data_IF_457405925537
#
_entry.id   IF_457405925537
#
_cell.length_a   1.000
_cell.length_b   1.000
_cell.length_c   1.000
_cell.angle_alpha   90.00
_cell.angle_beta   90.00
_cell.angle_gamma   90.00
#
_symmetry.space_group_name_H-M   'P 1'
#
loop_
_entity.id
_entity.type
_entity.pdbx_description
1 polymer ?
#
# COMPACT_ATOMS: atom_id res chain seq x y z
N UNK A 1 -1.25 -0.69 -28.85
CA UNK A 1 -1.00 -0.29 -27.35
C UNK A 1 -2.35 0.40 -27.08
N UNK A 2 -2.77 0.16 -26.09
CA UNK A 2 -4.44 0.62 -25.59
C UNK A 2 -4.13 2.17 -25.28
N UNK A 3 -4.62 3.28 -25.38
CA UNK A 3 -4.37 4.63 -24.76
C UNK A 3 -4.67 4.67 -23.66
N UNK A 4 -3.20 5.66 -22.97
CA UNK A 4 -2.98 5.49 -21.54
C UNK A 4 -4.23 6.91 -21.50
N UNK A 5 -4.81 6.42 -20.04
CA UNK A 5 -5.92 7.36 -19.47
C UNK A 5 -5.49 8.69 -19.71
N UNK A 6 -6.21 9.88 -19.76
CA UNK A 6 -5.92 11.16 -19.81
C UNK A 6 -5.88 11.94 -18.58
N UNK A 7 -4.80 12.49 -18.16
CA UNK A 7 -4.93 13.33 -16.57
C UNK A 7 -5.85 13.86 -16.21
N UNK A 8 -7.06 14.59 -17.51
CA UNK A 8 -7.84 15.62 -17.39
C UNK A 8 -8.99 14.77 -17.06
N UNK A 9 -9.06 13.37 -16.93
CA UNK A 9 -9.98 12.37 -16.57
C UNK A 9 -9.99 12.48 -14.93
N UNK A 10 -8.79 12.64 -14.80
CA UNK A 10 -8.64 12.61 -12.86
C UNK A 10 -10.06 13.48 -12.45
N UNK A 11 -10.33 12.74 -11.31
CA UNK A 11 -11.02 13.45 -10.27
C UNK A 11 -10.35 13.66 -8.81
N UNK A 12 -10.75 14.76 -7.93
CA UNK A 12 -9.85 14.70 -6.38
C UNK A 12 -11.29 14.64 -5.76
N UNK A 13 -10.88 13.59 -4.58
CA UNK A 13 -11.73 13.36 -3.56
C UNK A 13 -11.29 13.69 -1.93
N UNK A 14 -12.35 14.41 -1.44
CA UNK A 14 -11.57 14.77 -0.24
C UNK A 14 -10.41 15.98 -0.09
N UNK A 15 -10.38 16.63 0.61
CA UNK A 15 -9.55 17.88 1.02
C UNK A 15 -8.66 18.20 2.55
N UNK A 16 -7.55 18.26 2.39
CA UNK A 16 -7.02 18.84 3.69
C UNK A 16 -6.55 17.48 4.20
N UNK A 17 -6.24 16.40 3.72
CA UNK A 17 -6.03 15.09 4.06
C UNK A 17 -3.92 15.44 4.39
N UNK A 18 -3.62 14.46 5.50
CA UNK A 18 -2.16 14.78 5.57
C UNK A 18 -1.45 13.41 4.86
N UNK A 19 -1.43 12.94 3.94
CA UNK A 19 -0.19 11.92 3.21
C UNK A 19 -1.35 10.75 3.42
N UNK A 20 -2.03 10.88 2.53
CA UNK A 20 -2.90 9.81 2.50
C UNK A 20 -2.87 8.83 1.66
N UNK A 21 -1.98 8.21 1.86
CA UNK A 21 -0.65 6.90 1.71
C UNK A 21 -1.70 5.80 0.81
N UNK A 22 -2.41 5.14 1.80
CA UNK A 22 -3.66 4.13 2.04
C UNK A 22 -4.46 4.18 1.74
N UNK A 23 -5.22 3.80 1.02
CA UNK A 23 -6.37 4.31 0.51
C UNK A 23 -7.54 3.10 0.31
N UNK A 24 -8.60 2.65 1.27
CA UNK A 24 -9.75 1.81 1.28
C UNK A 24 -10.85 2.44 0.52
N UNK A 25 -11.69 1.44 0.08
CA UNK A 25 -13.05 1.59 -0.49
C UNK A 25 -14.17 0.76 -0.08
N UNK A 26 -15.63 1.18 0.37
CA UNK A 26 -16.80 -0.10 0.71
C UNK A 26 -17.42 0.23 -0.38
N UNK A 27 -18.95 -0.57 -0.45
CA UNK A 27 -19.91 -0.94 -0.95
C UNK A 27 -20.68 0.64 -0.87
N UNK A 28 -20.53 0.49 0.77
CA UNK A 28 -21.29 2.08 1.09
C UNK A 28 -20.98 3.16 0.33
N UNK A 29 -19.91 2.97 0.09
CA UNK A 29 -19.24 4.30 -0.77
C UNK A 29 -18.36 5.18 0.22
N UNK A 30 -17.83 4.78 1.27
CA UNK A 30 -17.09 5.00 2.33
C UNK A 30 -15.76 5.55 1.86
N UNK A 31 -14.59 6.12 1.77
CA UNK A 31 -13.68 5.92 1.40
C UNK A 31 -12.46 6.37 2.91
N UNK A 32 -11.61 5.23 3.23
CA UNK A 32 -10.92 5.55 4.39
C UNK A 32 -9.09 5.58 3.92
N UNK A 33 -8.51 6.53 4.37
CA UNK A 33 -7.17 7.08 4.13
C UNK A 33 -6.38 7.08 5.77
N UNK A 34 -5.27 6.27 5.01
CA UNK A 34 -4.02 6.70 6.52
C UNK A 34 -3.77 8.19 6.40
N UNK A 35 -3.61 8.72 7.92
CA UNK A 35 -3.94 10.46 7.75
C UNK A 35 -2.42 10.89 9.22
N UNK A 36 -1.39 11.33 8.57
CA UNK A 36 -0.37 11.47 9.54
C UNK A 36 -0.91 12.81 10.34
N UNK A 37 -2.00 13.21 10.24
CA UNK A 37 -2.24 13.86 11.85
C UNK A 37 -2.90 12.83 12.85
N UNK A 38 -2.40 11.75 13.03
CA UNK A 38 -2.63 10.30 13.89
C UNK A 38 -3.21 9.62 13.82
N UNK A 39 -3.90 8.80 12.51
CA UNK A 39 -4.90 8.48 12.69
C UNK A 39 -5.47 7.71 11.24
N UNK A 40 -7.06 7.73 10.81
CA UNK A 40 -7.44 6.96 9.64
C UNK A 40 -8.51 8.38 8.87
N UNK A 41 -8.30 9.17 8.20
CA UNK A 41 -9.48 9.65 7.52
C UNK A 41 -10.68 8.95 6.73
N UNK A 42 -11.58 9.18 7.25
CA UNK A 42 -12.80 8.90 6.60
C UNK A 42 -13.83 9.74 5.91
N UNK A 43 -13.48 9.45 4.28
CA UNK A 43 -14.18 10.39 3.71
C UNK A 43 -16.02 9.70 3.09
N UNK A 44 -16.78 10.27 2.96
CA UNK A 44 -18.25 9.79 2.45
C UNK A 44 -18.66 10.27 1.61
N UNK A 45 -19.73 9.48 0.87
CA UNK A 45 -20.20 9.89 -0.39
C UNK A 45 -20.56 11.07 -0.36
N UNK A 46 -21.36 11.84 0.84
CA UNK A 46 -21.85 13.00 0.86
C UNK A 46 -20.57 14.05 0.61
N UNK A 47 -19.21 13.84 1.03
CA UNK A 47 -18.20 14.93 0.77
C UNK A 47 -18.11 15.04 2.27
N UNK A 48 -18.50 14.73 3.44
CA UNK A 48 -18.24 15.06 4.62
C UNK A 48 -17.26 14.28 5.31
N UNK A 49 -16.03 14.75 6.12
CA UNK A 49 -15.12 14.41 6.02
C UNK A 49 -14.72 14.08 8.12
N UNK A 50 -14.15 12.95 8.57
CA UNK A 50 -13.73 12.56 9.33
C UNK A 50 -12.10 11.75 10.03
N UNK A 51 -11.72 12.44 11.12
CA UNK A 51 -10.68 11.85 11.50
C UNK A 51 -10.75 10.78 12.61
N UNK A 52 -10.44 10.14 12.62
CA UNK A 52 -10.50 9.03 13.40
C UNK A 52 -8.87 8.81 13.89
N UNK A 53 -8.78 9.72 15.19
CA UNK A 53 -7.09 10.05 15.69
C UNK A 53 -6.97 9.14 16.79
N UNK A 54 -5.76 8.67 17.22
CA UNK A 54 -5.11 8.21 18.42
C UNK A 54 -3.88 8.70 18.99
N UNK A 55 -3.45 8.12 19.62
CA UNK A 55 -1.63 8.66 20.62
C UNK A 55 -1.51 6.92 20.80
N UNK A 56 -0.17 7.04 20.46
CA UNK A 56 0.70 5.64 21.13
C UNK A 56 0.92 5.75 22.70
N UNK A 57 0.80 4.78 23.48
CA UNK A 57 1.45 5.21 24.70
C UNK A 57 2.64 6.00 24.98
N UNK A 58 2.50 6.80 25.65
CA UNK A 58 3.17 8.11 26.17
C UNK A 58 3.26 9.53 25.19
N UNK A 59 2.01 9.55 24.47
CA UNK A 59 1.53 10.31 24.08
C UNK A 59 2.36 10.79 22.21
N UNK A 60 2.60 9.55 21.81
CA UNK A 60 3.55 9.87 20.46
C UNK A 60 2.30 9.62 19.21
N UNK A 61 2.30 10.68 18.43
CA UNK A 61 1.10 10.29 17.49
C UNK A 61 1.86 8.90 16.73
N UNK A 62 -0.11 8.42 15.77
CA UNK A 62 0.81 7.69 14.76
C UNK A 62 0.54 8.26 13.84
N UNK A 63 2.02 7.05 13.10
CA UNK A 63 2.04 7.24 11.63
C UNK A 63 1.89 6.68 10.79
N UNK A 64 0.49 6.42 10.38
CA UNK A 64 0.02 5.12 9.69
C UNK A 64 0.53 5.33 8.05
N UNK A 65 1.31 4.19 7.36
CA UNK A 65 1.66 3.74 6.05
C UNK A 65 0.03 2.82 5.58
N UNK A 66 0.70 1.92 5.66
CA UNK A 66 -0.57 0.75 5.09
C UNK A 66 -1.91 0.68 6.24
N UNK A 67 -2.81 0.62 6.28
CA UNK A 67 -4.02 0.41 7.13
C UNK A 67 -5.41 -0.78 6.37
N UNK A 68 -5.60 -1.37 7.63
CA UNK A 68 -6.97 -2.31 7.01
C UNK A 68 -8.03 -1.96 8.04
N UNK A 69 -8.87 -2.31 7.58
CA UNK A 69 -10.19 -1.93 8.02
C UNK A 69 -10.70 -3.32 8.19
N UNK A 70 -10.84 -3.63 9.62
CA UNK A 70 -11.48 -4.48 10.18
C UNK A 70 -13.18 -5.10 10.33
N UNK A 71 -13.39 -6.65 10.48
CA UNK A 71 -14.81 -6.92 10.55
C UNK A 71 -15.66 -5.97 11.73
N UNK A 72 -14.82 -5.29 13.00
CA UNK A 72 -15.38 -4.96 14.08
C UNK A 72 -15.47 -3.74 13.74
N UNK A 73 -14.84 -3.03 12.47
CA UNK A 73 -14.85 -1.51 12.38
C UNK A 73 -13.39 -0.40 12.29
N UNK A 74 -13.11 -1.57 13.45
CA UNK A 74 -11.42 -1.15 13.93
C UNK A 74 -10.57 -0.77 12.88
N UNK A 75 -9.13 -0.16 12.98
CA UNK A 75 -8.48 -0.24 11.66
C UNK A 75 -7.27 -1.00 12.50
N UNK A 76 -6.45 -1.92 11.48
CA UNK A 76 -4.90 -1.81 11.82
C UNK A 76 -4.18 -0.67 11.05
N UNK A 77 -3.04 -0.18 11.78
CA UNK A 77 -2.36 0.60 10.93
C UNK A 77 -0.96 0.08 10.75
N UNK A 78 0.01 0.12 10.36
CA UNK A 78 1.40 -0.18 10.01
C UNK A 78 2.00 0.95 10.41
N UNK A 79 2.60 0.95 11.46
CA UNK A 79 3.33 2.43 12.71
C UNK A 79 4.54 2.35 11.45
N UNK A 80 4.62 3.65 10.86
CA UNK A 80 5.95 3.88 10.18
C UNK A 80 7.15 4.79 10.51
N UNK A 81 7.29 5.07 11.92
CA UNK A 81 7.83 5.88 12.86
C UNK A 81 9.32 5.16 13.30
N UNK A 82 10.20 5.65 12.69
CA UNK A 82 12.07 5.14 12.88
C UNK A 82 12.24 4.69 14.53
N UNK A 83 11.85 5.36 15.26
CA UNK A 83 11.77 4.88 16.54
C UNK A 83 10.98 3.79 17.10
N UNK A 84 9.54 3.45 16.20
CA UNK A 84 8.84 2.52 17.13
C UNK A 84 7.69 1.94 15.30
N UNK A 85 8.27 0.92 15.53
CA UNK A 85 7.35 0.14 14.20
C UNK A 85 6.43 -0.74 14.94
N UNK A 86 6.19 -2.03 13.95
CA UNK A 86 4.83 -2.18 14.70
C UNK A 86 3.34 -2.15 13.79
N UNK A 87 2.32 -3.02 14.45
CA UNK A 87 1.39 -2.77 14.14
C UNK A 87 -0.06 -2.56 15.18
N UNK A 88 -0.58 -1.56 15.00
CA UNK A 88 -1.57 -1.21 15.87
C UNK A 88 -2.68 -1.03 15.82
N UNK A 89 -3.59 -1.43 16.41
CA UNK A 89 -5.60 -1.30 16.38
C UNK A 89 -5.81 0.11 17.06
N UNK A 90 -6.68 0.69 16.14
CA UNK A 90 -6.89 2.12 16.76
C UNK A 90 -8.45 2.06 16.26
N UNK A 91 -9.17 1.87 17.70
CA UNK A 91 -10.44 1.80 17.73
C UNK A 91 -11.64 3.57 17.14
N UNK A 92 -12.33 3.00 17.11
CA UNK A 92 -13.63 4.47 16.63
C UNK A 92 -13.46 5.24 17.38
N UNK A 93 -13.31 5.29 18.95
CA UNK A 93 -13.44 6.20 20.13
C UNK A 93 -12.22 6.98 20.34
N UNK A 94 -11.12 6.83 19.77
CA UNK A 94 -9.53 6.92 19.54
C UNK A 94 -8.32 5.85 20.41
N UNK A 95 -9.02 5.41 21.11
CA UNK A 95 -8.11 3.95 21.52
C UNK A 95 -7.64 3.16 20.61
N UNK A 96 -6.32 3.29 20.94
CA UNK A 96 -5.36 2.59 20.52
C UNK A 96 -4.62 1.39 21.26
N UNK A 97 -4.51 0.71 20.87
CA UNK A 97 -3.46 -1.12 21.36
C UNK A 97 -2.54 -1.32 20.61
N UNK A 98 -1.54 -1.93 20.87
CA UNK A 98 -0.29 -2.87 19.83
C UNK A 98 -1.19 -3.90 19.68
N UNK A 99 -0.87 -4.36 18.56
CA UNK A 99 -1.11 -5.93 17.85
C UNK A 99 -0.52 -6.42 17.29
N UNK A 100 0.50 -6.26 16.93
CA UNK A 100 1.76 -7.12 16.16
C UNK A 100 3.09 -6.10 16.33
N UNK A 101 3.70 -5.92 17.50
CA UNK A 101 4.99 -4.91 17.66
C UNK A 101 6.35 -5.68 17.90
N UNK A 102 6.06 -7.25 17.98
CA UNK A 102 7.28 -8.13 18.01
C UNK A 102 6.70 -9.45 17.67
N UNK A 103 8.10 -10.00 16.74
CA UNK A 103 8.26 -11.46 16.17
C UNK A 103 9.28 -12.35 17.19
N UNK A 104 8.61 -13.22 17.48
CA UNK A 104 10.16 -13.76 18.15
C UNK A 104 11.00 -13.40 19.48
N UNK A 105 10.30 -12.07 20.02
CA UNK A 105 10.54 -11.39 21.14
C UNK A 105 11.33 -10.19 20.80
N UNK A 106 11.59 -9.89 19.18
CA UNK A 106 12.19 -9.09 18.33
C UNK A 106 11.20 -8.29 18.12
N UNK A 107 11.43 -7.08 18.62
CA UNK A 107 10.45 -5.68 17.80
C UNK A 107 10.76 -5.42 16.62
N UNK A 108 9.59 -5.22 15.98
CA UNK A 108 9.44 -4.68 14.47
C UNK A 108 10.02 -3.65 14.31
N UNK A 109 10.98 -3.11 13.04
CA UNK A 109 11.49 -2.06 12.54
C UNK A 109 9.78 -1.12 11.96
N UNK A 110 10.35 0.05 12.02
CA UNK A 110 9.54 0.98 10.64
C UNK A 110 8.65 -0.55 9.77
N UNK A 111 7.12 -0.34 10.30
CA UNK A 111 6.25 -1.24 9.52
C UNK A 111 5.50 -0.35 8.35
N UNK A 112 5.62 -1.42 7.06
CA UNK A 112 5.46 -0.20 5.84
C UNK A 112 3.79 -0.94 5.33
N UNK A 113 3.31 -1.98 5.89
CA UNK A 113 2.02 -1.92 5.16
C UNK A 113 1.27 -3.24 6.34
N UNK A 114 -0.09 -3.51 6.16
CA UNK A 114 -0.84 -3.92 6.99
C UNK A 114 -2.05 -4.70 6.04
N UNK A 115 -2.28 -5.61 5.91
CA UNK A 115 -3.28 -6.36 5.16
C UNK A 115 -3.95 -7.49 6.21
N UNK A 116 -5.88 -7.24 6.31
CA UNK A 116 -6.12 -8.80 6.80
C UNK A 116 -7.05 -9.57 5.29
N UNK A 117 -6.58 -10.24 5.47
CA UNK A 117 -7.61 -11.43 4.42
C UNK A 117 -8.73 -12.24 4.62
N UNK A 118 -9.32 -12.49 3.50
CA UNK A 118 -10.59 -13.53 4.18
C UNK A 118 -10.83 -14.34 4.99
N UNK A 119 -9.29 -14.89 5.06
CA UNK A 119 -9.63 -15.98 6.37
C UNK A 119 -9.33 -15.51 7.87
N UNK A 120 -8.79 -13.98 7.67
CA UNK A 120 -8.78 -13.26 9.00
C UNK A 120 -7.19 -13.61 9.29
N UNK A 121 -6.39 -13.60 8.43
CA UNK A 121 -5.06 -13.77 8.87
C UNK A 121 -4.75 -12.43 8.56
N UNK A 122 -3.36 -11.97 8.81
CA UNK A 122 -3.11 -10.83 9.46
C UNK A 122 -1.47 -10.69 8.52
N UNK A 123 -1.67 -10.25 7.65
CA UNK A 123 -0.15 -10.01 6.45
C UNK A 123 0.72 -8.31 7.27
N UNK A 124 1.65 -8.38 7.64
CA UNK A 124 2.54 -7.35 8.21
C UNK A 124 3.55 -7.09 6.91
N UNK A 125 4.28 -6.00 6.89
CA UNK A 125 5.49 -5.87 5.63
C UNK A 125 6.63 -4.95 6.72
N UNK A 126 7.61 -5.21 6.35
CA UNK A 126 8.84 -4.31 6.81
C UNK A 126 10.15 -4.40 5.75
N UNK A 127 10.10 -3.03 5.17
CA UNK A 127 10.62 -2.71 4.07
C UNK A 127 12.11 -3.02 4.24
N UNK A 128 12.94 -2.66 5.43
CA UNK A 128 14.11 -3.46 5.30
C UNK A 128 14.59 -3.35 6.83
N UNK A 129 15.65 -3.60 7.26
CA UNK A 129 15.79 -3.68 8.90
C UNK A 129 16.91 -2.23 8.77
N UNK A 130 17.48 -1.80 8.03
CA UNK A 130 18.30 -0.69 8.19
C UNK A 130 17.75 0.66 8.80
N UNK A 131 17.99 1.55 9.22
CA UNK A 131 17.71 2.48 10.03
C UNK A 131 18.63 3.93 9.41
N UNK A 132 18.27 5.21 8.94
CA UNK A 132 17.15 5.02 8.48
C UNK A 132 16.77 4.05 7.34
N UNK A 133 15.22 4.05 6.77
CA UNK A 133 14.89 3.29 6.21
C UNK A 133 15.93 3.60 4.58
N UNK A 134 15.74 4.82 4.44
CA UNK A 134 16.56 5.52 3.09
C UNK A 134 18.09 4.73 3.18
N UNK A 135 18.69 4.04 3.68
CA UNK A 135 19.75 3.50 3.31
C UNK A 135 20.01 2.18 2.24
N UNK A 136 18.70 1.69 2.02
CA UNK A 136 18.14 0.26 1.56
C UNK A 136 17.15 1.10 0.08
N UNK A 137 17.13 2.30 -0.26
CA UNK A 137 16.71 2.70 -1.34
C UNK A 137 17.84 2.27 -2.69
N UNK A 138 18.18 1.18 -3.17
CA UNK A 138 19.18 0.82 -4.00
C UNK A 138 18.74 -0.86 -4.72
N UNK A 139 19.53 -0.87 -5.87
CA UNK A 139 19.48 -1.97 -6.32
C UNK A 139 19.37 -3.43 -5.74
N UNK A 140 20.49 -3.37 -4.55
CA UNK A 140 21.02 -4.66 -4.39
C UNK A 140 20.08 -5.01 -2.67
N UNK A 141 19.13 -3.35 -2.57
CA UNK A 141 18.77 -4.41 -0.87
C UNK A 141 17.96 -5.88 -1.21
N UNK A 142 18.11 -6.61 0.11
CA UNK A 142 17.56 -7.60 0.20
C UNK A 142 17.20 -8.01 1.76
N UNK A 143 16.91 -6.69 2.56
CA UNK A 143 16.58 -7.43 3.61
C UNK A 143 14.83 -6.91 4.89
N UNK A 144 14.29 -6.53 3.57
CA UNK A 144 12.62 -6.88 3.94
C UNK A 144 12.04 -8.27 4.02
N UNK A 145 11.21 -8.42 4.79
CA UNK A 145 10.52 -9.46 5.16
C UNK A 145 8.67 -9.43 5.42
N UNK A 146 8.38 -10.22 5.51
CA UNK A 146 6.67 -10.27 5.66
C UNK A 146 6.31 -11.12 6.69
N UNK A 147 5.87 -10.66 7.74
CA UNK A 147 4.85 -11.47 9.18
C UNK A 147 3.48 -11.62 8.96
N UNK A 148 3.27 -13.09 9.19
CA UNK A 148 1.92 -13.03 8.68
C UNK A 148 1.31 -13.40 10.61
N UNK A 149 0.33 -12.80 10.84
CA UNK A 149 -0.37 -13.39 12.28
C UNK A 149 -1.95 -13.99 11.75
N UNK A 150 -1.73 -14.85 13.02
CA UNK A 150 -2.99 -15.84 12.72
C UNK A 150 -3.51 -16.70 14.20
N UNK A 151 -4.22 -17.48 14.54
CA UNK A 151 -4.67 -18.30 15.51
C UNK A 151 -3.10 -18.52 16.23
N UNK A 152 -2.60 -19.34 15.26
CA UNK A 152 -1.01 -20.24 15.65
C UNK A 152 -0.16 -19.17 16.15
N UNK A 153 0.04 -17.94 16.15
CA UNK A 153 1.05 -16.44 16.49
C UNK A 153 1.38 -15.79 15.10
N UNK A 154 2.12 -14.91 15.40
CA UNK A 154 3.25 -13.93 14.55
C UNK A 154 4.16 -14.68 14.34
N UNK A 155 4.77 -14.56 13.07
CA UNK A 155 5.91 -14.96 12.40
C UNK A 155 6.42 -14.74 11.29
N UNK A 156 7.59 -14.51 10.61
CA UNK A 156 8.24 -14.46 9.25
C UNK A 156 7.81 -15.41 8.62
N UNK A 157 7.40 -15.05 7.21
CA UNK A 157 6.55 -15.92 6.59
C UNK A 157 7.81 -15.93 5.32
N UNK A 158 8.49 -14.83 4.94
CA UNK A 158 9.20 -14.52 3.94
C UNK A 158 10.45 -13.63 4.37
N UNK A 159 11.25 -13.37 3.59
CA UNK A 159 12.88 -12.84 4.00
C UNK A 159 13.85 -12.63 2.93
N UNK A 160 14.78 -11.81 2.79
CA UNK A 160 15.58 -11.56 2.10
C UNK A 160 14.63 -10.74 0.73
N UNK A 161 13.87 -9.95 0.79
CA UNK A 161 12.93 -9.21 -0.05
C UNK A 161 14.01 -7.43 0.22
N UNK A 162 13.56 -7.81 -1.59
CA UNK A 162 14.12 -6.08 -2.26
C UNK A 162 13.58 -4.98 -1.73
N UNK A 163 13.43 -4.14 -0.80
CA UNK A 163 12.19 -3.35 0.16
C UNK A 163 10.67 -3.51 0.14
N UNK A 164 10.35 -4.48 0.73
CA UNK A 164 9.09 -5.09 0.64
C UNK A 164 8.03 -3.51 1.05
N UNK A 165 6.96 -3.68 0.22
CA UNK A 165 5.93 -3.21 0.50
C UNK A 165 4.97 -3.19 0.15
N UNK A 166 3.57 -3.24 -0.10
CA UNK A 166 2.16 -3.71 0.17
C UNK A 166 2.53 -5.04 -0.30
N UNK A 167 1.78 -5.96 0.15
CA UNK A 167 1.56 -7.36 0.36
C UNK A 167 0.26 -8.09 0.65
N UNK A 168 -0.45 -8.55 -0.61
CA UNK A 168 -2.07 -9.14 -0.22
C UNK A 168 -2.24 -10.45 -1.19
N UNK A 169 -3.15 -10.95 -0.36
CA UNK A 169 -3.67 -12.23 -0.84
C UNK A 169 -4.46 -12.40 -1.91
N UNK A 170 -4.23 -13.30 -3.15
CA UNK A 170 -5.30 -13.33 -4.37
C UNK A 170 -6.70 -13.52 -3.89
N UNK A 171 -7.21 -13.40 -4.96
CA UNK A 171 -8.68 -13.10 -4.90
C UNK A 171 -9.37 -14.96 -4.39
N UNK A 172 -8.24 -15.75 -4.95
CA UNK A 172 -8.58 -17.47 -5.07
C UNK A 172 -7.62 -17.76 -3.96
N UNK A 173 -7.17 -16.89 -3.05
CA UNK A 173 -6.57 -17.56 -1.88
C UNK A 173 -5.35 -18.07 -1.85
N UNK A 174 -4.63 -18.42 -2.80
CA UNK A 174 -3.75 -19.29 -3.39
C UNK A 174 -2.67 -18.58 -3.33
N UNK A 175 -2.17 -17.44 -2.96
CA UNK A 175 -0.74 -16.72 -3.54
C UNK A 175 -1.01 -15.79 -2.73
N UNK A 176 0.22 -15.25 -2.50
CA UNK A 176 0.48 -13.96 -1.44
C UNK A 176 1.29 -13.02 -2.29
N UNK A 177 0.99 -12.25 -3.19
CA UNK A 177 1.72 -11.24 -3.73
C UNK A 177 2.03 -10.38 -3.22
N UNK A 178 3.33 -9.54 -3.38
CA UNK A 178 4.25 -8.30 -2.92
C UNK A 178 4.85 -7.75 -3.68
N UNK A 179 5.21 -6.41 -3.73
CA UNK A 179 5.60 -5.31 -4.32
C UNK A 179 7.36 -5.34 -3.92
N UNK A 180 8.22 -6.21 -4.48
CA UNK A 180 9.44 -5.23 -4.05
C UNK A 180 10.16 -4.26 -4.70
N UNK A 181 9.54 -2.43 -3.95
CA UNK A 181 10.23 -1.84 -4.72
C UNK A 181 11.21 -1.39 -5.37
N UNK A 182 12.36 -1.64 -4.36
CA UNK A 182 13.79 -1.13 -4.75
C UNK A 182 14.44 -2.17 -5.78
N UNK A 183 13.95 -3.21 -5.37
CA UNK A 183 14.36 -4.61 -6.65
C UNK A 183 13.47 -4.13 -7.71
N UNK A 184 12.93 -3.70 -7.92
CA UNK A 184 11.59 -3.11 -9.02
C UNK A 184 11.02 -4.34 -9.41
N UNK A 185 9.81 -5.33 -8.73
CA UNK A 185 9.71 -6.54 -9.26
C UNK A 185 8.50 -6.66 -8.18
N UNK A 186 7.46 -7.36 -9.17
CA UNK A 186 6.23 -8.19 -8.44
C UNK A 186 6.31 -9.34 -8.47
N UNK A 187 6.48 -10.17 -6.77
CA UNK A 187 6.62 -11.39 -7.04
C UNK A 187 5.07 -11.87 -6.27
N UNK A 188 5.22 -13.33 -5.76
CA UNK A 188 4.25 -14.22 -5.53
C UNK A 188 5.05 -15.45 -4.77
N UNK A 189 4.10 -15.60 -3.52
CA UNK A 189 4.67 -17.05 -3.24
C UNK A 189 3.09 -17.94 -2.81
N UNK A 190 3.20 -19.18 -3.46
CA UNK A 190 2.17 -20.10 -3.29
C UNK A 190 1.96 -20.01 -1.43
N UNK A 191 0.72 -19.60 -1.44
CA UNK A 191 0.02 -19.96 -0.12
C UNK A 191 -1.25 -20.93 0.76
N UNK A 192 -0.15 -21.46 1.33
CA UNK A 192 -1.02 -23.06 2.15
C UNK A 192 -2.23 -22.52 2.96
N UNK A 193 -2.85 -23.02 3.32
CA UNK A 193 -3.81 -23.74 4.26
C UNK A 193 -3.63 -22.90 5.77
N UNK A 194 -2.55 -23.57 5.82
CA UNK A 194 -1.63 -23.62 7.70
C UNK A 194 -0.37 -22.04 7.59
N UNK A 195 -1.03 -20.70 6.09
CA UNK A 195 0.02 -19.50 5.67
C UNK A 195 0.96 -19.98 5.56
N UNK A 196 1.78 -21.21 5.88
CA UNK A 196 3.12 -21.01 5.19
C UNK A 196 3.05 -21.16 3.60
N UNK A 197 4.08 -20.19 3.32
CA UNK A 197 4.64 -19.83 1.86
C UNK A 197 5.42 -20.83 1.05
N UNK A 198 5.31 -21.39 -0.26
CA UNK A 198 6.14 -21.79 -1.20
C UNK A 198 7.09 -21.13 -1.47
N UNK A 199 8.20 -21.31 -2.39
CA UNK A 199 9.15 -21.12 -3.29
C UNK A 199 8.76 -19.16 -4.16
N UNK A 200 9.30 -18.52 -3.81
CA UNK A 200 9.14 -17.12 -4.42
C UNK A 200 9.25 -17.49 -6.04
N UNK A 201 8.01 -16.80 -6.32
CA UNK A 201 8.28 -16.90 -8.47
C UNK A 201 8.05 -15.23 -8.07
N UNK A 202 8.87 -14.93 -9.42
CA UNK A 202 8.78 -13.39 -9.82
C UNK A 202 7.64 -13.18 -11.43
N UNK A 203 6.68 -12.34 -10.97
CA UNK A 203 5.68 -12.41 -11.97
C UNK A 203 6.22 -11.36 -13.25
N UNK A 204 6.98 -10.24 -13.10
CA UNK A 204 7.23 -9.29 -13.63
C UNK A 204 8.26 -8.52 -12.52
N UNK A 205 9.50 -8.31 -13.71
CA UNK A 205 10.45 -7.23 -13.31
C UNK A 205 10.46 -5.51 -13.85
N UNK A 206 10.32 -4.13 -13.27
CA UNK A 206 9.89 -3.21 -13.70
C UNK A 206 10.62 -2.30 -14.59
N UNK A 207 10.78 -1.93 -15.35
CA UNK A 207 11.97 -0.92 -16.08
C UNK A 207 12.38 0.43 -15.31
N UNK A 208 12.88 1.35 -16.26
CA UNK A 208 13.72 2.29 -15.58
C UNK A 208 12.16 3.66 -14.80
N UNK A 209 12.49 3.60 -14.13
CA UNK A 209 11.77 4.93 -13.56
C UNK A 209 10.24 4.43 -12.92
N UNK A 210 10.25 2.93 -12.85
CA UNK A 210 9.04 2.50 -11.90
C UNK A 210 9.78 1.63 -10.81
N UNK A 211 9.09 2.33 -9.65
CA UNK A 211 9.33 1.29 -8.17
C UNK A 211 8.00 1.48 -7.57
N UNK A 212 7.71 0.08 -7.63
CA UNK A 212 6.09 -0.53 -7.16
C UNK A 212 6.80 0.10 -6.34
N UNK A 213 4.72 0.09 -5.52
CA UNK A 213 4.24 0.45 -4.31
C UNK A 213 3.37 -0.40 -3.96
N UNK A 214 1.91 0.11 -4.02
CA UNK A 214 0.81 0.27 -3.88
C UNK A 214 0.42 -1.16 -4.93
N UNK A 215 -0.65 -2.16 -4.69
CA UNK A 215 -0.94 -3.12 -5.56
C UNK A 215 -2.36 -3.81 -5.36
N UNK A 216 -3.66 -3.44 -6.24
CA UNK A 216 -4.95 -4.64 -6.47
C UNK A 216 -5.04 -5.55 -7.06
N UNK A 217 -6.10 -5.82 -7.05
CA UNK A 217 -6.84 -7.24 -8.22
C UNK A 217 -7.55 -6.51 -8.66
N UNK A 218 -8.12 -6.17 -10.25
CA UNK A 218 -9.22 -6.69 -10.19
C UNK A 218 -9.59 -7.44 -11.19
N UNK A 219 -11.04 -7.79 -11.72
CA UNK A 219 -11.97 -8.71 -11.77
C UNK A 219 -11.35 -9.89 -12.48
N UNK A 220 -10.59 -9.12 -13.74
CA UNK A 220 -9.99 -10.32 -14.67
C UNK A 220 -8.59 -11.05 -14.01
N UNK A 221 -8.23 -10.69 -12.57
CA UNK A 221 -7.22 -11.75 -12.06
C UNK A 221 -6.04 -10.76 -12.21
N UNK A 222 -5.58 -9.50 -12.95
CA UNK A 222 -5.04 -8.91 -12.98
C UNK A 222 -4.18 -8.34 -12.09
N UNK A 223 -2.96 -7.66 -11.70
CA UNK A 223 -2.62 -7.01 -10.38
C UNK A 223 -2.50 -5.82 -11.09
N UNK A 224 -2.79 -4.62 -10.08
CA UNK A 224 -2.57 -3.06 -10.77
C UNK A 224 -2.29 -2.85 -9.52
N UNK A 225 -0.95 -2.27 -10.10
CA UNK A 225 0.52 -1.26 -9.24
C UNK A 225 0.58 0.37 -9.32
N UNK A 226 0.86 0.71 -8.16
CA UNK A 226 1.09 1.97 -8.54
C UNK A 226 2.57 2.44 -8.04
N UNK A 227 3.41 2.92 -8.86
CA UNK A 227 4.41 3.45 -8.92
C UNK A 227 4.72 5.18 -7.98
N UNK A 228 5.67 4.75 -7.06
CA UNK A 228 6.07 6.52 -6.62
C UNK A 228 6.93 6.59 -7.37
N UNK A 229 7.27 8.24 -7.80
CA UNK A 229 8.44 8.79 -8.09
C UNK A 229 7.82 9.14 -9.79
N UNK A 230 7.58 8.05 -10.68
CA UNK A 230 6.67 8.37 -11.81
C UNK A 230 5.53 8.53 -12.24
N UNK A 231 4.77 8.44 -10.41
CA UNK A 231 3.40 8.16 -10.81
C UNK A 231 2.60 7.43 -11.70
N UNK A 232 2.54 6.55 -12.03
CA UNK A 232 2.09 5.23 -12.88
C UNK A 232 1.17 4.28 -12.43
N UNK A 233 0.20 3.73 -13.03
CA UNK A 233 -0.64 3.09 -12.56
C UNK A 233 -0.44 1.69 -13.36
N UNK A 234 0.20 1.01 -13.73
CA UNK A 234 0.55 -0.17 -14.12
C UNK A 234 -0.75 -1.37 -14.00
N UNK A 235 -1.35 -2.11 -15.05
CA UNK A 235 -1.90 -3.37 -14.84
C UNK A 235 -1.07 -4.33 -15.43
N UNK A 236 -0.69 -5.63 -14.82
CA UNK A 236 0.49 -6.83 -14.57
C UNK A 236 -0.98 -7.99 -15.04
N UNK A 237 -1.00 -8.46 -16.13
CA UNK A 237 -1.48 -9.90 -16.54
C UNK A 237 -0.96 -11.10 -15.30
N UNK A 238 -1.53 -12.14 -15.67
CA UNK A 238 -1.33 -13.33 -14.84
C UNK A 238 0.14 -13.80 -15.08
N UNK A 239 0.32 -14.05 -16.49
CA UNK A 239 1.52 -14.37 -17.07
C UNK A 239 2.47 -12.83 -17.27
N UNK A 240 2.74 -11.92 -16.17
CA UNK A 240 3.36 -11.07 -16.34
C UNK A 240 3.65 -9.83 -17.28
N UNK A 241 3.02 -9.69 -18.35
CA UNK A 241 2.17 -8.83 -18.92
C UNK A 241 2.51 -7.55 -18.68
N UNK A 242 2.70 -6.56 -19.42
CA UNK A 242 2.60 -5.11 -18.22
C UNK A 242 1.57 -4.12 -19.64
N UNK A 243 0.83 -3.62 -18.75
CA UNK A 243 0.10 -2.67 -19.41
C UNK A 243 -0.03 -0.98 -19.01
N UNK A 244 0.86 -0.18 -19.41
CA UNK A 244 0.50 1.47 -18.69
C UNK A 244 -1.19 1.91 -18.77
N UNK A 245 -1.53 2.16 -17.32
CA UNK A 245 -2.59 2.32 -17.50
C UNK A 245 -2.79 4.40 -17.51
N UNK A 246 -2.15 4.62 -16.33
CA UNK A 246 -1.87 5.72 -16.61
C UNK A 246 -0.27 6.46 -15.87
N UNK A 247 0.01 7.55 -16.29
CA UNK A 247 1.65 8.51 -15.95
C UNK A 247 1.29 9.54 -16.01
N UNK A 248 1.85 10.00 -14.66
CA UNK A 248 2.04 11.74 -14.46
C UNK A 248 3.39 12.14 -14.50
N UNK A 249 4.57 11.17 -15.06
CA UNK A 249 5.76 11.65 -14.82
C UNK A 249 6.21 12.79 -15.18
N UNK A 250 7.36 13.43 -13.81
CA UNK A 250 8.47 14.44 -14.70
C UNK A 250 9.49 13.96 -15.37
N UNK A 251 10.13 13.66 -16.50
CA UNK A 251 11.18 12.88 -17.00
C UNK A 251 12.45 13.22 -16.81
N UNK A 252 12.67 14.51 -16.31
CA UNK A 252 14.08 14.86 -15.42
C UNK A 252 13.89 14.07 -13.68
N UNK A 253 12.68 14.76 -13.35
CA UNK A 253 12.92 13.72 -12.03
C UNK A 253 13.48 12.33 -12.21
N UNK A 254 12.88 12.01 -12.89
CA UNK A 254 12.80 10.19 -12.84
C UNK A 254 14.52 10.02 -13.13
N UNK A 255 15.11 10.94 -14.41
CA UNK A 255 16.24 10.67 -14.89
C UNK A 255 17.50 10.57 -13.41
N UNK A 256 17.03 12.11 -12.99
CA UNK A 256 17.33 12.10 -11.76
C UNK A 256 17.55 11.12 -10.47
N UNK A 257 15.70 10.37 -10.43
CA UNK A 257 16.38 9.36 -9.34
C UNK A 257 16.76 8.32 -9.99
N UNK A 258 17.01 8.22 -10.88
CA UNK A 258 17.53 6.64 -12.03
C UNK A 258 19.06 6.81 -11.34
N UNK A 259 19.88 8.08 -11.43
CA UNK A 259 21.27 7.96 -11.26
C UNK A 259 21.51 7.57 -10.14
N UNK A 260 20.52 8.60 -9.08
CA UNK A 260 20.49 7.85 -7.70
C UNK A 260 20.82 6.67 -7.22
N UNK A 261 19.57 6.11 -7.72
CA UNK A 261 19.08 4.66 -7.50
C UNK A 261 20.37 3.92 -7.62
N UNK A 262 20.69 3.89 -9.36
CA UNK A 262 21.98 3.11 -9.69
C UNK A 262 23.42 3.17 -8.73
N UNK A 263 23.98 4.32 -8.98
CA UNK A 263 24.63 5.11 -7.86
C UNK A 263 24.72 4.97 -6.36
N UNK A 264 23.71 4.00 -6.26
CA UNK A 264 23.15 3.91 -4.63
C UNK A 264 23.23 5.27 -3.26
N UNK A 265 23.27 6.16 -4.22
CA UNK A 265 22.37 7.74 -3.64
C UNK A 265 21.48 8.17 -2.90
N UNK A 266 20.07 7.24 -3.68
CA UNK A 266 19.01 7.81 -3.18
C UNK A 266 18.51 8.03 -2.13
N UNK A 267 17.66 9.16 -2.35
CA UNK A 267 17.55 8.79 -0.59
C UNK A 267 15.88 9.25 -0.48
N UNK A 268 15.46 10.17 0.70
CA UNK A 268 14.08 10.62 0.93
C UNK A 268 13.90 11.92 0.26
N UNK A 269 14.85 12.98 0.00
CA UNK A 269 14.45 13.89 -0.98
C UNK A 269 14.15 13.70 -2.44
N UNK A 270 14.44 12.90 -2.77
CA UNK A 270 13.98 12.11 -4.03
C UNK A 270 12.68 11.39 -4.43
N UNK A 271 12.24 11.05 -3.33
CA UNK A 271 10.34 10.90 -3.09
C UNK A 271 9.97 12.43 -3.14
N UNK A 272 10.35 13.13 -1.65
CA UNK A 272 9.86 14.05 -1.31
C UNK A 272 9.28 15.53 -2.05
N UNK A 273 9.68 15.37 -3.42
CA UNK A 273 10.27 16.26 -4.51
C UNK A 273 9.57 15.63 -5.72
N UNK A 274 8.85 14.57 -5.54
CA UNK A 274 8.23 14.17 -6.84
C UNK A 274 6.95 15.34 -7.19
N UNK A 275 7.16 15.88 -8.69
CA UNK A 275 6.29 16.88 -9.08
C UNK A 275 5.84 15.89 -10.32
N UNK A 276 4.40 15.92 -10.25
CA UNK A 276 3.52 15.78 -11.44
C UNK A 276 2.55 16.54 -11.69
N UNK A 277 2.08 17.21 -12.86
CA UNK A 277 1.09 17.81 -13.56
C UNK A 277 -0.36 17.69 -12.37
N UNK A 278 -0.94 16.61 -12.24
CA UNK A 278 -2.06 16.22 -11.64
C UNK A 278 -1.74 15.54 -10.14
N UNK A 279 -1.06 14.75 -10.05
CA UNK A 279 -0.84 13.30 -9.32
C UNK A 279 0.44 13.97 -8.06
N UNK A 280 0.12 13.33 -7.25
CA UNK A 280 1.45 13.61 -6.00
C UNK A 280 2.04 12.44 -5.24
N UNK A 281 2.59 11.72 -6.33
CA UNK A 281 3.31 10.95 -5.49
C UNK A 281 3.22 9.92 -4.92
N UNK A 282 2.18 9.30 -5.92
CA UNK A 282 0.64 8.13 -6.03
C UNK A 282 1.54 6.78 -5.07
N UNK A 283 0.81 6.08 -4.44
CA UNK A 283 1.13 5.08 -3.62
C UNK A 283 0.77 3.84 -3.44
N UNK A 284 -0.63 4.18 -3.10
CA UNK A 284 -1.64 2.93 -2.87
C UNK A 284 -2.80 2.94 -4.14
N UNK A 285 -3.62 2.34 -4.64
CA UNK A 285 -4.72 2.02 -5.42
C UNK A 285 -5.85 0.97 -4.78
N UNK A 286 -7.42 1.56 -5.15
CA UNK A 286 -8.22 0.52 -4.27
C UNK A 286 -9.47 1.02 -5.27
N UNK A 287 -9.98 -0.22 -5.58
CA UNK A 287 -11.18 -0.45 -6.33
C UNK A 287 -12.59 0.10 -5.60
N UNK A 288 -13.35 0.87 -6.06
CA UNK A 288 -14.98 1.38 -5.15
C UNK A 288 -16.09 1.67 -6.50
N UNK A 289 -16.47 2.49 -5.57
CA UNK A 289 -17.92 3.19 -6.20
C UNK A 289 -18.89 1.89 -7.28
N UNK A 290 -19.87 2.42 -7.83
CA UNK A 290 -20.61 1.30 -8.76
C UNK A 290 -20.21 0.53 -9.62
N UNK A 291 -20.58 -0.64 -9.37
CA UNK A 291 -19.77 -1.97 -9.82
C UNK A 291 -18.20 -1.68 -9.46
N UNK A 292 -17.46 -1.31 -8.61
CA UNK A 292 -16.29 -1.26 -8.71
C UNK A 292 -15.09 -0.90 -9.79
N UNK A 293 -16.05 -0.22 -10.48
CA UNK A 293 -15.36 0.86 -11.65
C UNK A 293 -14.61 2.02 -11.43
N UNK A 294 -14.28 2.42 -10.07
CA UNK A 294 -13.36 3.73 -10.05
C UNK A 294 -12.29 3.26 -9.38
N UNK A 295 -11.23 3.72 -9.64
CA UNK A 295 -10.10 3.46 -8.93
C UNK A 295 -9.21 4.65 -8.24
N UNK A 296 -9.29 4.53 -6.80
CA UNK A 296 -8.58 5.44 -5.70
C UNK A 296 -7.41 5.39 -5.71
N UNK A 297 -6.48 6.16 -5.75
CA UNK A 297 -5.44 6.43 -5.68
C UNK A 297 -5.04 7.15 -4.21
N UNK A 298 -4.56 6.65 -3.42
CA UNK A 298 -3.55 7.10 -2.26
C UNK A 298 -2.25 7.81 -2.71
N UNK A 299 -2.09 9.14 -2.08
CA UNK A 299 -0.22 9.55 -2.24
C UNK A 299 0.54 9.98 -0.96
N UNK A 300 2.00 10.20 -1.37
CA UNK A 300 2.51 10.71 -0.08
C UNK A 300 2.75 12.21 -0.08
N UNK A 301 2.51 12.97 -1.31
CA UNK A 301 2.55 14.17 -0.61
C UNK A 301 1.53 15.24 -1.49
N UNK A 302 -0.02 14.97 -1.35
CA UNK A 302 -0.81 15.53 -1.38
C UNK A 302 -1.73 14.95 -0.42
N UNK A 303 -3.04 15.89 -0.81
CA UNK A 303 -4.39 16.30 0.51
C UNK A 303 -5.33 15.72 0.06
N UNK A 304 -5.56 14.97 -1.06
CA UNK A 304 -6.90 14.69 -1.53
C UNK A 304 -6.35 12.82 -2.07
N UNK A 305 -7.66 12.33 -2.48
CA UNK A 305 -7.23 11.35 -2.75
C UNK A 305 -7.52 11.25 -4.46
N UNK A 306 -7.00 10.97 -5.20
CA UNK A 306 -7.53 10.94 -6.93
C UNK A 306 -7.85 9.72 -7.07
N UNK A 307 -9.11 10.14 -8.30
CA UNK A 307 -9.53 8.78 -8.79
C UNK A 307 -10.49 8.96 -10.07
N UNK A 308 -10.28 7.98 -11.00
CA UNK A 308 -10.76 7.91 -12.28
C UNK A 308 -11.33 6.44 -12.90
N UNK A 309 -12.17 6.73 -13.76
CA UNK A 309 -13.60 5.71 -13.98
C UNK A 309 -12.19 4.38 -14.17
N UNK A 310 -12.60 3.34 -13.94
CA UNK A 310 -11.82 2.31 -14.66
C UNK A 310 -12.52 1.34 -15.73
N UNK A 311 -11.52 0.94 -17.04
CA UNK A 311 -12.29 0.20 -17.91
C UNK A 311 -12.53 -1.36 -17.36
N UNK A 312 -11.55 -1.73 -16.48
CA UNK A 312 -12.46 -3.06 -15.53
C UNK A 312 -12.67 -2.76 -14.39
N UNK A 313 -13.73 -3.68 -14.12
CA UNK A 313 -14.06 -3.88 -12.40
C UNK A 313 -13.07 -4.43 -11.74
N UNK A 314 -12.43 -3.60 -10.36
CA UNK A 314 -11.62 -4.29 -9.42
C UNK A 314 -12.47 -5.73 -8.64
N UNK A 315 -11.59 -5.91 -7.96
CA UNK A 315 -12.30 -7.82 -7.59
C UNK A 315 -12.70 -7.05 -5.60
N UNK A 316 -13.23 -7.26 -5.57
CA UNK A 316 -14.03 -6.47 -4.09
C UNK A 316 -12.85 -6.77 -3.03
N UNK A 317 -12.65 -6.28 -1.88
CA UNK A 317 -11.59 -6.40 -1.23
C UNK A 317 -12.66 -7.20 0.16
N UNK A 318 -11.38 -7.80 1.45
CA UNK A 318 -11.84 -8.76 2.67
C UNK A 318 -13.67 -7.39 2.99
N UNK A 319 -12.97 -6.15 3.49
CA UNK A 319 -13.72 -5.09 3.88
C UNK A 319 -15.24 -4.76 2.87
N UNK A 320 -14.92 -5.03 1.79
CA UNK A 320 -16.23 -4.35 1.13
C UNK A 320 -17.39 -4.20 1.97
N UNK A 321 -17.76 -5.29 1.84
CA UNK A 321 -19.50 -5.12 2.68
C UNK A 321 -19.35 -4.35 4.09
N UNK A 322 -18.45 -3.62 4.12
CA UNK A 322 -18.43 -2.47 5.42
C UNK A 322 -19.53 -1.46 5.43
N UNK A 323 -20.03 -1.45 6.59
CA UNK A 323 -20.99 -0.45 6.59
C UNK A 323 -22.36 -0.59 5.39
N UNK A 324 -22.28 -1.25 4.58
CA UNK A 324 -23.66 -1.74 3.71
C UNK A 324 -24.59 -1.96 4.81
N UNK A 325 -25.88 -1.40 4.62
CA UNK A 325 -27.29 -1.79 5.20
C UNK A 325 -27.15 -3.50 4.91
N UNK A 326 -27.58 -4.53 5.98
CA UNK A 326 -27.85 -6.03 5.59
C UNK A 326 -29.36 -5.82 5.26
#
# INVERSE_FOLDING_TARGET
MSPTLPLDALRFIGTGLNRPECVLATAAGDLYAGDWRGGVAHVKPDGSQKLYAGELPGGRPLRPNGIALRRSGSFLLAQLDESQGGVFELFRDGRVAPFLVEVDGVALPPTNFVAEDAAGRVCATVSTRKRPRSLDYRPDCADGFIVLADSSGARIVADGLGYTNEAIVSPDGRWLYVNETFARRLARFPLRADGTLGPKDVVTTFGRGTYPDGLTFDSESHVWITSVVSNRVIRVAPDGAQTLVIEDADPAHVEECEAAYLSGTMGRPHLDTVVGRRLRNISSLAFGGPGLRTAYLGCLLGDSIAAFDSPVAGHPPPHWEHGSAR
#
